data_IF_712526153212
#
_entry.id   IF_712526153212
#
_cell.length_a   1.000
_cell.length_b   1.000
_cell.length_c   1.000
_cell.angle_alpha   90.00
_cell.angle_beta   90.00
_cell.angle_gamma   90.00
#
_symmetry.space_group_name_H-M   'P 1'
#
loop_
_entity.id
_entity.type
_entity.pdbx_description
1 polymer ?
#
# COMPACT_ATOMS: atom_id res chain seq x y z
N UNK A 1 -8.20 -2.45 -32.79
CA UNK A 1 -9.08 -1.59 -32.14
C UNK A 1 -9.01 -2.45 -30.70
N UNK A 2 -8.21 -2.05 -30.00
CA UNK A 2 -8.04 -2.61 -28.33
C UNK A 2 -9.67 -2.72 -28.03
N UNK A 3 -10.74 -4.02 -28.02
CA UNK A 3 -11.71 -3.87 -28.06
C UNK A 3 -12.81 -3.34 -26.59
N UNK A 4 -13.25 -2.29 -26.47
CA UNK A 4 -14.10 -1.68 -25.20
C UNK A 4 -14.43 -2.66 -23.91
N UNK A 5 -15.09 -3.68 -24.72
CA UNK A 5 -15.13 -4.94 -23.58
C UNK A 5 -13.90 -5.57 -22.93
N UNK A 6 -12.57 -5.68 -23.77
CA UNK A 6 -11.52 -6.16 -23.49
C UNK A 6 -10.89 -4.59 -22.21
N UNK A 7 -10.99 -3.90 -22.07
CA UNK A 7 -10.76 -2.48 -21.20
C UNK A 7 -11.35 -2.49 -20.05
N UNK A 8 -12.81 -2.96 -20.24
CA UNK A 8 -13.57 -2.84 -19.21
C UNK A 8 -13.52 -4.62 -18.05
N UNK A 9 -13.45 -5.58 -19.02
CA UNK A 9 -13.18 -6.88 -18.17
C UNK A 9 -11.84 -6.81 -17.32
N UNK A 10 -10.37 -6.19 -18.64
CA UNK A 10 -9.05 -6.36 -17.26
C UNK A 10 -8.91 -4.80 -16.51
N UNK A 11 -10.16 -4.10 -16.32
CA UNK A 11 -9.96 -3.11 -15.33
C UNK A 11 -11.27 -4.28 -14.11
N UNK A 12 -12.06 -4.40 -14.36
CA UNK A 12 -13.03 -5.46 -13.43
C UNK A 12 -11.89 -6.15 -12.75
N UNK A 13 -11.34 -6.96 -13.41
CA UNK A 13 -10.14 -8.12 -12.62
C UNK A 13 -9.51 -7.25 -11.83
N UNK A 14 -9.03 -6.41 -12.37
CA UNK A 14 -8.23 -5.85 -11.26
C UNK A 14 -8.28 -4.94 -10.31
N UNK A 15 -9.83 -4.67 -10.17
CA UNK A 15 -10.79 -4.17 -9.44
C UNK A 15 -10.72 -5.09 -8.01
N UNK A 16 -11.17 -6.32 -8.80
CA UNK A 16 -11.41 -7.91 -7.99
C UNK A 16 -10.32 -7.97 -7.08
N UNK A 17 -9.08 -7.48 -7.63
CA UNK A 17 -7.86 -7.91 -7.06
C UNK A 17 -7.27 -7.42 -6.26
N UNK A 18 -7.72 -5.44 -6.03
CA UNK A 18 -7.26 -4.79 -5.15
C UNK A 18 -8.24 -5.53 -3.80
N UNK A 19 -9.25 -5.19 -4.38
CA UNK A 19 -10.88 -5.83 -2.86
C UNK A 19 -10.10 -7.07 -2.66
N UNK A 20 -9.78 -8.15 -3.01
CA UNK A 20 -9.23 -9.15 -2.26
C UNK A 20 -8.22 -9.21 -1.46
N UNK A 21 -7.14 -8.70 -2.20
CA UNK A 21 -5.90 -7.81 -1.10
C UNK A 21 -6.71 -7.34 -0.33
N UNK A 22 -7.03 -6.02 -0.06
CA UNK A 22 -7.49 -5.33 1.19
C UNK A 22 -8.45 -6.23 2.02
N UNK A 23 -9.03 -7.19 1.38
CA UNK A 23 -9.63 -8.14 2.68
C UNK A 23 -9.08 -9.19 3.17
N UNK A 24 -7.87 -10.19 2.74
CA UNK A 24 -6.62 -10.80 3.14
C UNK A 24 -6.20 -9.99 4.02
N UNK A 25 -5.69 -8.36 3.90
CA UNK A 25 -5.17 -8.39 4.71
C UNK A 25 -5.64 -7.42 5.94
N UNK A 26 -7.22 -7.48 6.22
CA UNK A 26 -7.41 -7.35 7.16
C UNK A 26 -8.30 -8.13 7.84
N UNK A 27 -8.67 -9.98 6.93
CA UNK A 27 -8.78 -10.81 7.48
C UNK A 27 -8.65 -11.39 8.80
N UNK A 28 -9.36 -11.51 9.66
CA UNK A 28 -8.56 -12.41 10.99
C UNK A 28 -8.48 -13.56 10.58
N UNK A 29 -7.10 -13.87 9.94
CA UNK A 29 -6.61 -15.26 10.33
C UNK A 29 -5.65 -15.35 11.53
N UNK A 30 -5.25 -16.96 12.35
CA UNK A 30 -4.65 -16.23 13.37
C UNK A 30 -3.11 -16.41 12.78
N UNK A 31 -2.59 -15.86 11.99
CA UNK A 31 -1.38 -14.98 11.71
C UNK A 31 -1.37 -13.80 11.42
N UNK A 32 -0.77 -12.82 12.21
CA UNK A 32 -0.51 -11.69 12.17
C UNK A 32 -0.03 -11.17 10.49
N UNK A 33 -1.14 -10.24 10.11
CA UNK A 33 -0.75 -9.60 8.92
C UNK A 33 0.57 -9.03 8.83
N UNK A 34 1.36 -9.51 7.72
CA UNK A 34 2.92 -9.02 7.61
C UNK A 34 2.82 -7.62 7.29
N UNK A 35 3.75 -7.18 7.50
CA UNK A 35 4.14 -5.44 7.47
C UNK A 35 3.91 -5.44 5.66
N UNK A 36 5.27 -6.39 5.35
CA UNK A 36 4.63 -6.81 3.84
C UNK A 36 3.25 -6.66 3.11
N UNK A 37 2.09 -6.35 3.55
CA UNK A 37 0.76 -6.73 2.82
C UNK A 37 0.37 -5.13 3.01
N UNK A 38 0.51 -4.49 4.16
CA UNK A 38 0.85 -2.88 4.54
C UNK A 38 1.05 -2.11 3.59
N UNK A 39 2.34 -2.22 3.28
CA UNK A 39 3.13 -1.75 2.59
C UNK A 39 2.66 -1.84 1.20
N UNK A 40 2.59 -3.27 0.62
CA UNK A 40 1.95 -3.36 -0.99
C UNK A 40 0.57 -2.12 -0.88
N UNK A 41 -0.53 -2.73 0.12
CA UNK A 41 -1.64 -1.92 -0.19
C UNK A 41 -0.88 -0.21 0.02
N UNK A 42 -0.26 0.47 1.13
CA UNK A 42 -0.11 1.67 0.85
C UNK A 42 0.20 2.21 -0.57
N UNK A 43 1.57 1.13 -1.33
CA UNK A 43 1.78 1.47 -2.66
C UNK A 43 0.55 1.66 -3.65
N UNK A 44 -0.38 0.81 -3.55
CA UNK A 44 -1.80 0.69 -4.46
C UNK A 44 -2.91 1.87 -4.28
N UNK A 45 -2.46 2.13 -2.95
CA UNK A 45 -3.01 3.54 -2.56
C UNK A 45 -2.48 4.78 -2.95
N UNK A 46 -1.26 4.83 -3.22
CA UNK A 46 -0.45 6.01 -3.87
C UNK A 46 -1.40 6.42 -5.12
N UNK A 47 -1.76 5.23 -5.98
CA UNK A 47 -2.32 4.98 -7.32
C UNK A 47 -3.69 6.05 -7.05
N UNK A 48 -3.36 7.16 -8.49
CA UNK A 48 -4.41 7.67 -7.99
C UNK A 48 -5.98 6.97 -8.84
N UNK A 49 -5.69 5.44 -9.68
CA UNK A 49 -6.66 5.04 -10.34
C UNK A 49 -7.28 4.21 -9.42
N UNK A 50 -6.30 3.75 -8.23
CA UNK A 50 -6.85 2.65 -7.81
C UNK A 50 -7.07 2.73 -6.00
N UNK A 51 -6.95 4.23 -5.66
CA UNK A 51 -7.16 4.77 -4.19
C UNK A 51 -8.94 4.72 -3.90
N UNK A 52 -9.57 4.96 -4.81
CA UNK A 52 -11.08 4.85 -4.13
C UNK A 52 -11.56 3.40 -3.97
N UNK A 53 -11.04 2.60 -4.77
CA UNK A 53 -11.42 0.92 -4.27
C UNK A 53 -10.69 0.73 -3.29
N UNK A 54 -9.32 1.04 -2.82
CA UNK A 54 -8.88 0.77 -1.33
C UNK A 54 -9.65 1.29 0.14
N UNK A 55 -9.94 2.81 -0.51
CA UNK A 55 -10.64 3.80 0.69
C UNK A 55 -11.90 3.20 0.54
N UNK A 56 -13.17 2.66 -0.71
CA UNK A 56 -14.30 1.83 -0.29
C UNK A 56 -13.96 0.69 0.20
N UNK A 57 -13.15 -0.27 0.09
CA UNK A 57 -13.19 -1.26 0.93
C UNK A 57 -12.76 -1.36 2.25
N UNK A 58 -12.15 -0.20 2.73
CA UNK A 58 -11.78 0.05 4.02
C UNK A 58 -13.20 0.65 4.80
N UNK A 59 -14.26 1.47 4.04
CA UNK A 59 -15.22 2.28 4.42
C UNK A 59 -16.30 0.71 4.44
N UNK A 60 -16.42 -0.05 3.95
CA UNK A 60 -17.48 -1.01 4.26
C UNK A 60 -16.83 -2.08 5.43
N UNK A 61 -15.30 -1.73 5.71
CA UNK A 61 -14.83 -2.77 6.90
C UNK A 61 -14.89 -1.78 8.39
N UNK A 62 -14.28 -0.91 8.06
CA UNK A 62 -14.97 0.23 9.53
C UNK A 62 -16.87 0.12 9.72
N UNK A 63 -17.64 -0.19 8.89
CA UNK A 63 -18.93 -0.42 9.12
C UNK A 63 -19.36 -1.64 9.52
N UNK A 64 -18.69 -2.73 9.67
CA UNK A 64 -18.85 -3.64 10.13
C UNK A 64 -19.31 -4.01 11.70
N UNK A 65 -20.65 -5.14 11.81
CA UNK A 65 -21.24 -5.44 13.22
C UNK A 65 -19.85 -5.39 14.42
N UNK A 66 -20.10 -5.01 15.47
CA UNK A 66 -19.12 -4.53 16.87
C UNK A 66 -18.81 -6.31 16.90
N UNK A 67 -19.05 -7.00 16.70
CA UNK A 67 -18.56 -8.49 17.09
C UNK A 67 -17.46 -8.59 15.93
N UNK A 68 -17.33 -8.31 15.27
CA UNK A 68 -16.28 -8.10 14.08
C UNK A 68 -14.71 -6.62 14.38
N UNK A 69 -14.84 -6.28 15.71
CA UNK A 69 -13.96 -5.66 16.17
C UNK A 69 -12.13 -6.13 15.61
N UNK A 70 -12.11 -7.46 15.86
CA UNK A 70 -10.68 -7.45 15.02
C UNK A 70 -10.49 -7.05 13.45
N UNK A 71 -11.39 -7.05 12.89
CA UNK A 71 -11.26 -6.77 11.59
C UNK A 71 -11.38 -5.07 11.37
N UNK A 72 -12.57 -4.74 11.96
CA UNK A 72 -12.33 -3.03 12.48
C UNK A 72 -10.83 -2.30 12.66
N UNK A 73 -10.49 -2.84 13.50
CA UNK A 73 -8.73 -3.09 14.61
C UNK A 73 -8.28 -2.55 13.64
N UNK A 74 -8.40 -3.86 12.45
CA UNK A 74 -7.32 -3.96 11.46
C UNK A 74 -7.01 -2.76 10.41
N UNK A 75 -8.49 -2.47 10.35
CA UNK A 75 -8.67 -1.58 9.19
C UNK A 75 -8.07 -0.22 9.80
N UNK A 76 -8.29 -0.16 11.06
CA UNK A 76 -7.84 1.22 11.27
C UNK A 76 -6.11 1.40 11.86
N UNK A 77 -5.58 -0.15 11.65
CA UNK A 77 -3.97 0.15 11.86
C UNK A 77 -3.31 0.46 10.15
N UNK A 78 -4.19 -0.57 9.17
CA UNK A 78 -4.15 -0.20 7.80
C UNK A 78 -3.81 1.37 7.37
N UNK A 79 -5.02 2.04 8.06
CA UNK A 79 -5.29 3.78 8.06
C UNK A 79 -4.32 4.45 8.09
N UNK A 80 -3.74 3.74 9.56
CA UNK A 80 -2.52 4.72 10.23
C UNK A 80 -1.07 4.46 9.84
N UNK A 81 -1.03 3.41 9.29
CA UNK A 81 -0.02 2.64 8.44
C UNK A 81 0.25 3.62 7.14
N UNK A 82 -1.02 3.68 6.78
CA UNK A 82 -0.81 4.75 4.99
C UNK A 82 -0.49 5.90 5.17
N UNK A 83 -1.43 6.74 6.53
CA UNK A 83 -0.83 8.32 7.38
C UNK A 83 0.05 8.27 6.99
N UNK A 84 0.85 7.33 7.72
CA UNK A 84 2.43 7.51 7.87
C UNK A 84 3.09 7.22 7.01
N UNK A 85 2.92 6.11 6.37
CA UNK A 85 3.92 5.67 5.06
C UNK A 85 3.47 6.11 3.88
N UNK A 86 2.76 6.70 3.20
CA UNK A 86 2.60 7.47 2.02
C UNK A 86 2.27 9.10 2.10
N UNK A 87 2.25 9.32 0.61
CA UNK A 87 2.18 10.61 0.51
C UNK A 87 0.80 11.47 1.17
N UNK A 88 0.81 13.24 1.07
CA UNK A 88 -0.11 14.08 1.55
C UNK A 88 -1.06 14.08 0.84
N UNK A 89 -1.47 13.56 -0.16
CA UNK A 89 -1.89 13.50 -1.08
C UNK A 89 -3.31 12.05 -0.59
N UNK A 90 -3.00 11.24 0.56
CA UNK A 90 -4.05 10.41 1.19
C UNK A 90 -4.54 11.00 2.24
N UNK A 91 -3.72 11.95 2.88
CA UNK A 91 -4.52 12.06 4.21
C UNK A 91 -5.81 13.26 3.97
N UNK A 92 -5.88 13.81 2.51
CA UNK A 92 -7.33 13.94 1.98
C UNK A 92 -8.58 12.76 1.95
N UNK A 93 -7.96 11.55 1.71
CA UNK A 93 -8.84 10.75 1.43
C UNK A 93 -9.26 9.93 2.83
N UNK A 94 -8.40 10.25 3.86
CA UNK A 94 -8.36 9.76 5.35
C UNK A 94 -9.29 10.29 6.24
N UNK A 95 -9.49 11.74 5.79
CA UNK A 95 -10.23 12.69 6.60
C UNK A 95 -11.50 12.99 6.33
N UNK A 96 -11.84 12.09 5.06
CA UNK A 96 -13.05 11.50 4.90
C UNK A 96 -14.06 10.50 5.73
N UNK A 97 -12.88 9.94 6.42
CA UNK A 97 -13.30 8.92 7.69
C UNK A 97 -13.39 9.53 8.85
N UNK A 98 -13.03 10.61 8.86
CA UNK A 98 -13.21 11.05 10.33
C UNK A 98 -14.32 11.16 11.26
N UNK A 99 -15.52 11.35 11.01
CA UNK A 99 -17.09 11.28 11.23
C UNK A 99 -17.10 9.31 11.90
N UNK A 100 -16.73 8.87 10.77
CA UNK A 100 -16.78 7.54 11.14
C UNK A 100 -15.74 7.03 12.12
N UNK A 101 -14.29 7.22 12.03
CA UNK A 101 -12.94 7.29 13.26
C UNK A 101 -14.10 7.77 14.67
N UNK A 102 -13.99 9.06 14.40
CA UNK A 102 -14.65 9.48 15.66
C UNK A 102 -15.89 8.51 16.38
N UNK A 103 -17.05 8.26 15.60
CA UNK A 103 -17.38 7.30 16.33
C UNK A 103 -16.81 6.21 16.97
N UNK A 104 -16.10 5.67 16.47
CA UNK A 104 -15.29 4.47 16.43
C UNK A 104 -14.06 4.33 17.58
N UNK A 105 -13.58 5.99 18.35
CA UNK A 105 -13.16 6.01 19.87
C UNK A 105 -14.09 5.71 20.78
N UNK A 106 -15.58 5.94 21.05
CA UNK A 106 -16.02 5.70 21.44
C UNK A 106 -16.79 4.38 21.63
N UNK A 107 -15.85 3.07 21.21
CA UNK A 107 -16.52 1.63 20.50
C UNK A 107 -16.55 1.34 21.63
N UNK A 108 -17.56 0.59 22.02
CA UNK A 108 -18.07 -0.31 23.33
C UNK A 108 -18.25 -1.76 22.69
N UNK A 109 -17.12 -2.62 23.22
CA UNK A 109 -17.99 -4.21 22.94
C UNK A 109 -17.28 -4.86 23.70
N UNK A 110 -18.00 -5.60 24.63
CA UNK A 110 -17.80 -6.38 25.95
C UNK A 110 -18.03 -7.86 25.30
N UNK A 111 -16.70 -9.00 25.42
CA UNK A 111 -17.12 -10.31 25.01
C UNK A 111 -16.02 -11.23 26.06
N UNK A 112 -16.71 -12.31 26.74
CA UNK A 112 -16.30 -13.23 27.96
C UNK A 112 -15.87 -12.26 28.66
N UNK A 113 -16.88 -11.72 29.71
CA UNK A 113 -16.14 -10.09 30.35
C UNK A 113 -14.88 -9.14 30.35
N UNK A 114 -14.21 -9.49 28.95
CA UNK A 114 -13.27 -8.27 29.05
C UNK A 114 -13.94 -7.74 27.37
N UNK A 115 -13.43 -6.26 27.71
CA UNK A 115 -13.02 -4.92 26.96
C UNK A 115 -12.88 -5.61 25.52
N UNK A 116 -13.32 -5.86 24.57
CA UNK A 116 -12.85 -6.54 23.47
C UNK A 116 -12.10 -5.10 22.32
N UNK A 117 -12.87 -3.49 22.99
CA UNK A 117 -13.21 -2.23 22.27
C UNK A 117 -12.24 -1.35 22.56
N UNK A 118 -11.38 -1.56 23.87
CA UNK A 118 -10.09 -0.82 23.79
C UNK A 118 -9.26 -0.72 23.10
N UNK A 119 -8.84 -1.30 22.17
CA UNK A 119 -7.22 -0.95 21.25
C UNK A 119 -8.17 -0.74 20.07
N UNK A 120 -9.59 -1.17 19.63
CA UNK A 120 -10.27 0.60 18.56
C UNK A 120 -10.47 1.36 19.20
N UNK A 121 -11.08 1.98 20.53
CA UNK A 121 -10.87 3.48 20.38
C UNK A 121 -9.57 3.94 20.89
N UNK A 122 -8.53 2.88 21.53
CA UNK A 122 -7.01 3.71 21.77
C UNK A 122 -7.02 4.39 20.42
N UNK A 123 -6.74 3.06 19.47
CA UNK A 123 -6.30 3.20 17.67
C UNK A 123 -6.39 4.49 17.11
N UNK A 124 -8.14 4.57 17.48
CA UNK A 124 -9.11 5.32 16.63
C UNK A 124 -8.84 6.36 17.33
N UNK A 125 -8.65 6.98 18.79
CA UNK A 125 -8.22 8.49 19.50
C UNK A 125 -6.93 8.99 18.55
N UNK A 126 -5.81 8.09 18.43
CA UNK A 126 -4.57 8.10 18.06
C UNK A 126 -4.46 8.74 16.40
N UNK A 127 -5.62 8.03 15.67
CA UNK A 127 -5.77 8.63 14.02
C UNK A 127 -6.62 9.48 14.44
N UNK A 128 -7.27 10.31 15.04
CA UNK A 128 -7.95 11.26 15.51
C UNK A 128 -6.91 12.28 15.76
N UNK A 129 -5.96 12.20 16.61
CA UNK A 129 -4.62 13.18 16.96
C UNK A 129 -3.42 13.13 15.44
N UNK A 130 -3.63 12.51 15.01
CA UNK A 130 -3.12 12.49 13.88
C UNK A 130 -2.88 13.41 12.56
N UNK A 131 -4.98 13.40 12.44
CA UNK A 131 -5.22 13.94 11.53
C UNK A 131 -5.61 15.76 12.12
N UNK A 132 -5.58 15.47 13.30
CA UNK A 132 -5.58 17.39 13.63
C UNK A 132 -4.25 18.07 14.07
N UNK A 133 -3.57 16.66 14.27
CA UNK A 133 -2.04 17.44 14.57
C UNK A 133 -1.09 17.38 13.21
N UNK A 134 -0.92 17.99 12.37
CA UNK A 134 -0.23 17.60 10.90
C UNK A 134 1.83 17.96 11.55
N UNK A 135 1.83 18.58 11.98
CA UNK A 135 3.36 18.42 12.88
C UNK A 135 3.79 17.19 13.63
N UNK A 136 2.79 16.61 14.06
CA UNK A 136 2.86 15.43 14.92
C UNK A 136 2.79 14.24 13.88
N UNK A 137 2.49 14.60 12.45
CA UNK A 137 2.08 13.76 11.56
C UNK A 137 3.41 13.67 10.91
N UNK A 138 4.04 14.94 10.51
CA UNK A 138 5.08 15.02 10.13
C UNK A 138 6.83 14.18 11.02
N UNK A 139 6.69 14.76 12.17
CA UNK A 139 7.28 14.11 12.78
C UNK A 139 7.28 12.31 12.74
N UNK A 140 6.19 11.83 12.60
CA UNK A 140 5.89 10.47 12.64
C UNK A 140 6.76 9.64 11.29
N UNK A 141 6.27 10.43 10.32
CA UNK A 141 6.83 9.97 8.75
C UNK A 141 8.52 10.37 8.79
N UNK A 142 9.23 11.35 9.44
CA UNK A 142 10.60 11.10 9.79
C UNK A 142 11.19 10.24 10.24
N UNK A 143 10.66 9.80 11.36
CA UNK A 143 10.51 8.64 12.68
C UNK A 143 10.64 7.66 11.41
N UNK A 144 9.95 7.16 10.66
CA UNK A 144 9.74 6.17 9.48
C UNK A 144 10.48 5.85 8.48
N UNK A 145 10.95 7.38 7.78
CA UNK A 145 12.05 7.62 6.92
C UNK A 145 13.50 7.30 7.55
N UNK A 146 13.55 7.78 8.62
CA UNK A 146 14.61 7.35 9.31
C UNK A 146 15.43 6.35 10.01
N UNK A 147 14.33 5.47 10.10
CA UNK A 147 14.18 3.80 10.39
C UNK A 147 14.30 3.16 9.28
N UNK A 148 13.76 3.34 8.40
CA UNK A 148 13.79 2.74 6.73
C UNK A 148 15.69 2.80 6.42
N UNK A 149 16.00 4.06 6.52
CA UNK A 149 17.36 4.46 5.89
C UNK A 149 18.38 3.59 7.15
N UNK A 150 18.08 3.33 8.30
CA UNK A 150 19.49 2.50 9.23
C UNK A 150 18.77 1.38 8.67
N UNK A 151 18.31 0.51 8.66
CA UNK A 151 17.57 -1.03 8.17
C UNK A 151 18.38 -1.16 7.39
N UNK A 152 18.32 0.08 5.84
CA UNK A 152 19.13 -0.29 4.71
C UNK A 152 20.64 0.22 4.74
N UNK A 153 21.31 0.81 5.59
CA UNK A 153 22.71 0.83 6.21
C UNK A 153 23.23 -0.36 6.54
N UNK A 154 22.14 -1.10 7.40
CA UNK A 154 22.94 -2.32 8.03
C UNK A 154 22.94 -3.07 7.30
N UNK A 155 21.70 -3.16 6.79
CA UNK A 155 21.65 -4.64 5.32
C UNK A 155 22.96 -4.18 4.34
N UNK A 156 23.09 -3.10 3.89
CA UNK A 156 24.37 -3.10 3.10
C UNK A 156 25.83 -2.98 3.81
N UNK A 157 25.73 -2.84 4.98
CA UNK A 157 26.93 -3.41 5.60
C UNK A 157 27.00 -4.54 6.01
N UNK A 158 26.11 -5.31 6.21
CA UNK A 158 25.91 -6.96 6.06
C UNK A 158 26.62 -7.60 4.29
N UNK A 159 25.99 -6.97 3.63
CA UNK A 159 26.43 -7.24 2.11
C UNK A 159 27.43 -7.28 1.96
N UNK A 160 28.54 -5.84 2.61
CA UNK A 160 30.10 -5.86 2.45
C UNK A 160 30.64 -7.07 2.90
N UNK A 161 30.29 -6.78 4.80
CA UNK A 161 30.71 -8.23 5.57
C UNK A 161 31.02 -9.53 5.02
N UNK A 162 29.33 -9.87 4.33
CA UNK A 162 29.60 -11.46 3.31
C UNK A 162 30.43 -11.18 1.68
N UNK A 163 30.28 -10.10 1.50
CA UNK A 163 31.18 -9.89 0.10
C UNK A 163 32.96 -10.03 0.87
N UNK A 164 33.88 -9.50 2.00
CA UNK A 164 34.36 -9.55 2.03
C UNK A 164 34.87 -11.03 2.94
N UNK A 165 34.16 -11.65 3.64
CA UNK A 165 34.13 -13.18 4.08
C UNK A 165 34.53 -13.70 2.41
N UNK A 166 33.61 -13.65 1.42
CA UNK A 166 33.90 -14.28 0.13
C UNK A 166 35.23 -14.10 -0.12
N UNK A 167 35.84 -13.12 -0.52
CA UNK A 167 36.88 -12.46 -1.21
C UNK A 167 37.95 -13.03 -0.30
N UNK A 168 38.16 -13.25 1.27
CA UNK A 168 39.20 -14.14 2.38
C UNK A 168 39.50 -15.57 1.63
N UNK A 169 38.12 -16.17 1.20
CA UNK A 169 37.72 -17.29 1.24
C UNK A 169 38.73 -17.59 -0.26
N UNK A 170 38.43 -16.57 -0.93
CA UNK A 170 38.88 -16.90 -2.85
C UNK A 170 40.31 -16.99 -2.50
N UNK A 171 40.99 -16.01 -1.84
CA UNK A 171 42.56 -15.24 -1.66
C UNK A 171 43.04 -16.77 -0.90
N UNK A 172 42.69 -17.44 -0.03
CA UNK A 172 43.20 -18.82 0.58
C UNK A 172 42.72 -20.07 -0.38
N UNK A 173 41.71 -20.07 -0.92
CA UNK A 173 41.70 -21.49 -2.27
C UNK A 173 42.76 -21.01 -3.48
N UNK A 174 43.18 -19.61 -3.50
CA UNK A 174 44.19 -19.69 -4.75
C UNK A 174 45.70 -19.99 -4.52
N UNK A 175 45.74 -20.09 -2.77
CA UNK A 175 47.17 -20.66 -2.43
C UNK A 175 47.43 -21.78 -2.19
N UNK A 176 46.70 -22.97 -2.63
CA UNK A 176 46.72 -24.51 -2.59
C UNK A 176 46.35 -24.96 -3.90
N UNK A 177 46.39 -23.97 -4.81
CA UNK A 177 46.29 -24.39 -6.15
C UNK A 177 47.92 -23.83 -7.22
N UNK A 178 49.39 -24.73 -6.05
CA UNK A 178 50.78 -24.32 -7.40
C UNK A 178 50.95 -25.53 -7.02
N UNK A 179 51.08 -27.01 -8.02
CA UNK A 179 51.30 -27.23 -8.01
C UNK A 179 51.47 -27.83 -9.85
N UNK A 180 52.22 -27.53 -10.42
CA UNK A 180 52.71 -28.43 -12.10
C UNK A 180 51.25 -28.82 -12.95
N UNK A 181 51.27 -28.15 -14.26
CA UNK A 181 51.40 -28.85 -15.08
C UNK A 181 51.11 -28.03 -16.49
N UNK A 182 52.49 -27.78 -17.61
CA UNK A 182 52.07 -27.41 -18.70
C UNK A 182 50.93 -27.97 -19.63
N UNK A 183 50.31 -27.71 -20.36
CA UNK A 183 49.77 -28.18 -21.76
C UNK A 183 49.31 -26.99 -22.35
N UNK A 184 49.30 -26.70 -23.73
CA UNK A 184 48.50 -25.40 -24.21
C UNK A 184 46.89 -25.84 -24.63
N UNK A 185 45.96 -24.91 -24.67
CA UNK A 185 44.96 -24.89 -25.73
C UNK A 185 44.60 -23.54 -26.02
N UNK A 186 44.34 -22.96 -27.28
CA UNK A 186 44.26 -21.49 -27.33
C UNK A 186 43.00 -21.50 -27.98
N UNK A 187 41.85 -20.85 -27.51
CA UNK A 187 40.64 -20.46 -28.37
C UNK A 187 39.71 -19.29 -27.70
N UNK A 188 39.43 -18.94 -28.56
CA UNK A 188 38.07 -17.50 -28.19
C UNK A 188 38.65 -16.08 -27.35
N UNK A 189 39.16 -15.21 -28.71
CA UNK A 189 39.00 -13.96 -28.62
C UNK A 189 38.23 -13.40 -29.97
N UNK A 190 37.02 -12.88 -30.18
CA UNK A 190 36.04 -12.01 -30.98
C UNK A 190 34.69 -11.84 -30.96
N UNK A 191 33.74 -10.54 -30.98
CA UNK A 191 34.47 -9.34 -30.72
C UNK A 191 32.34 -8.74 -30.58
N UNK A 192 32.60 -7.83 -30.02
CA UNK A 192 31.81 -6.67 -31.03
C UNK A 192 30.55 -6.30 -31.26
N UNK A 193 29.52 -5.55 -30.88
CA UNK A 193 28.29 -4.88 -31.61
C UNK A 193 27.59 -5.49 -32.88
N UNK A 194 26.52 -5.30 -32.38
CA UNK A 194 25.24 -4.36 -32.97
C UNK A 194 23.97 -4.22 -32.50
N UNK A 195 23.59 -3.01 -33.35
CA UNK A 195 22.14 -2.22 -32.50
C UNK A 195 20.91 -2.82 -33.07
N UNK A 196 19.57 -1.97 -32.28
CA UNK A 196 18.66 -1.52 -33.20
C UNK A 196 18.00 -0.79 -31.74
N UNK A 197 17.48 0.30 -32.18
CA UNK A 197 16.76 1.09 -30.95
C UNK A 197 15.37 0.78 -31.96
N UNK A 198 13.87 0.62 -31.27
CA UNK A 198 12.84 0.61 -31.69
C UNK A 198 12.08 2.02 -31.14
N UNK A 199 11.80 2.87 -32.31
CA UNK A 199 10.79 4.42 -32.19
C UNK A 199 9.81 3.62 -31.98
N UNK A 200 9.47 4.50 -30.69
CA UNK A 200 8.06 5.04 -29.92
C UNK A 200 7.47 6.00 -30.18
N UNK A 201 6.60 6.49 -31.14
CA UNK A 201 5.73 7.54 -31.28
C UNK A 201 4.34 6.88 -31.20
N UNK A 202 3.70 8.09 -30.56
CA UNK A 202 2.15 8.49 -30.40
C UNK A 202 1.37 7.23 -29.37
N UNK A 203 1.78 8.05 -28.11
CA UNK A 203 0.76 7.04 -27.40
C UNK A 203 0.15 8.06 -26.19
N UNK A 204 0.03 9.70 -26.77
CA UNK A 204 -0.54 11.16 -25.67
C UNK A 204 -1.81 11.22 -25.82
N UNK A 205 -2.28 11.15 -27.17
CA UNK A 205 -3.68 11.60 -27.32
C UNK A 205 -4.78 10.38 -26.86
N UNK A 206 -4.64 9.12 -27.37
CA UNK A 206 -5.15 8.14 -27.13
C UNK A 206 -5.45 7.49 -25.24
N UNK A 207 -4.36 8.12 -24.21
CA UNK A 207 -4.10 7.93 -23.07
C UNK A 207 -5.14 9.09 -22.12
N UNK A 208 -5.40 10.06 -23.02
CA UNK A 208 -6.26 11.07 -22.05
C UNK A 208 -7.55 10.83 -22.16
N UNK A 209 -8.59 10.51 -23.33
CA UNK A 209 -9.64 9.89 -23.28
C UNK A 209 -9.64 8.92 -22.87
N UNK A 210 -9.32 7.38 -22.92
CA UNK A 210 -9.41 6.24 -22.09
C UNK A 210 -9.18 6.40 -20.82
N UNK A 211 -8.01 7.21 -20.10
CA UNK A 211 -8.43 7.98 -18.80
C UNK A 211 -9.59 8.72 -18.15
N UNK A 212 -9.94 9.32 -19.28
CA UNK A 212 -11.60 10.55 -18.79
C UNK A 212 -12.82 9.45 -18.99
N UNK A 213 -13.21 8.59 -19.86
CA UNK A 213 -13.80 7.78 -19.45
C UNK A 213 -13.85 6.20 -18.79
N UNK A 214 -12.47 6.30 -18.49
CA UNK A 214 -12.13 5.00 -17.26
C UNK A 214 -12.61 6.00 -15.74
N UNK A 215 -12.25 7.26 -15.94
CA UNK A 215 -12.57 8.17 -14.75
C UNK A 215 -14.41 8.39 -14.38
N UNK A 216 -15.20 8.29 -15.19
CA UNK A 216 -16.16 8.19 -15.54
C UNK A 216 -17.52 7.27 -15.21
N UNK A 217 -16.78 5.74 -15.93
CA UNK A 217 -17.19 4.68 -15.55
C UNK A 217 -16.61 4.28 -13.61
N UNK A 218 -15.31 4.72 -13.43
CA UNK A 218 -15.61 4.65 -12.14
C UNK A 218 -16.46 5.41 -10.95
N UNK A 219 -16.09 6.32 -11.44
CA UNK A 219 -17.83 7.58 -11.12
C UNK A 219 -19.24 6.55 -11.61
N UNK A 220 -19.11 6.10 -12.60
CA UNK A 220 -21.06 5.35 -12.55
C UNK A 220 -20.87 3.68 -11.42
N UNK A 221 -19.94 3.37 -11.91
CA UNK A 221 -19.84 2.18 -10.67
C UNK A 221 -20.10 2.23 -9.62
N UNK A 222 -19.41 3.77 -8.77
CA UNK A 222 -19.47 4.32 -7.49
C UNK A 222 -21.13 4.78 -7.30
N UNK A 223 -21.60 5.14 -8.42
CA UNK A 223 -23.30 5.62 -7.93
C UNK A 223 -24.15 4.54 -7.74
N UNK A 224 -23.90 3.58 -8.59
CA UNK A 224 -25.19 2.24 -8.81
C UNK A 224 -24.84 1.84 -7.67
N UNK A 225 -24.24 1.02 -6.94
CA UNK A 225 -23.76 0.16 -5.94
C UNK A 225 -23.61 0.58 -4.29
N UNK A 226 -23.62 2.27 -3.94
CA UNK A 226 -22.84 2.63 -2.99
C UNK A 226 -23.70 4.25 -2.56
N UNK A 227 -24.87 3.83 -2.60
CA UNK A 227 -26.02 5.36 -2.14
C UNK A 227 -25.80 5.25 -1.05
N UNK A 228 -24.84 4.35 0.27
CA UNK A 228 -24.49 4.56 1.54
C UNK A 228 -23.31 5.58 1.87
N UNK A 229 -22.51 5.73 0.73
CA UNK A 229 -20.77 6.33 0.83
C UNK A 229 -21.07 7.63 -0.54
N UNK A 230 -22.40 8.35 0.23
CA UNK A 230 -22.14 10.17 -0.33
C UNK A 230 -21.39 10.85 0.22
N UNK A 231 -20.21 11.15 0.22
CA UNK A 231 -19.90 12.14 0.80
C UNK A 231 -19.81 13.58 1.25
N UNK A 232 -20.82 13.82 -0.15
CA UNK A 232 -21.36 15.20 -0.49
C UNK A 232 -22.40 15.62 0.16
N UNK A 233 -23.43 14.13 0.84
CA UNK A 233 -24.68 14.25 1.40
C UNK A 233 -24.30 14.48 2.98
N UNK A 234 -23.35 13.75 3.18
CA UNK A 234 -22.88 14.03 4.58
C UNK A 234 -22.70 15.61 5.28
N UNK A 235 -21.95 15.68 4.09
CA UNK A 235 -21.84 17.28 4.49
C UNK A 235 -22.93 18.27 4.50
N UNK A 236 -23.90 17.78 3.49
CA UNK A 236 -24.87 18.54 3.59
C UNK A 236 -25.98 18.83 4.45
N UNK A 237 -25.84 17.07 5.00
CA UNK A 237 -26.93 17.11 6.35
C UNK A 237 -26.12 17.47 8.21
N UNK A 238 -24.97 17.67 7.94
CA UNK A 238 -24.20 18.80 9.03
C UNK A 238 -24.39 20.16 9.25
N UNK A 239 -24.40 20.37 7.75
CA UNK A 239 -24.57 21.90 7.85
C UNK A 239 -26.50 21.87 7.88
N UNK A 240 -27.04 21.20 7.92
CA UNK A 240 -28.74 21.47 7.86
C UNK A 240 -29.06 20.90 9.14
N UNK A 241 -28.06 20.48 10.42
CA UNK A 241 -28.15 20.41 11.88
C UNK A 241 -28.00 21.48 12.70
N UNK A 242 -27.13 22.35 12.12
CA UNK A 242 -26.51 23.33 12.96
C UNK A 242 -27.75 24.96 12.94
N UNK A 243 -28.80 24.85 12.10
CA UNK A 243 -29.89 25.49 12.25
C UNK A 243 -31.34 24.97 12.70
#
# INVERSE_FOLDING_TARGET
MTDLFEIISLKTQQLKIVEEKVRRSTKHHGSSPTIFQFEELAKIAEKTEDNAIVFKCLWVRLNRKKRKYRTILRSLELIEFMMINSKDTLISQVDIFRPKIKKLASFKFVHHKKDKGKNVREKAAHILKLIQNPTLLRQKRDEVKLERTKLETVKRNDKELRKRKNNKKFYKSKRRRSTNSSFDDPDLITNTLESKTFKVDNASHKKDQTKKISKLHTQEIVKNEYDDFNPLLEKQNILNSNN
#
